data_IF_634447704043
#
_entry.id   IF_634447704043
#
_cell.length_a   1.000
_cell.length_b   1.000
_cell.length_c   1.000
_cell.angle_alpha   90.00
_cell.angle_beta   90.00
_cell.angle_gamma   90.00
#
_symmetry.space_group_name_H-M   'P 1'
#
loop_
_entity.id
_entity.type
_entity.pdbx_description
1 polymer ?
#
# COMPACT_ATOMS: atom_id res chain seq x y z
N UNK A 1 17.23 -11.18 16.77
CA UNK A 1 16.39 -11.13 17.56
C UNK A 1 15.54 -10.12 17.96
N UNK A 2 16.13 -8.93 18.00
CA UNK A 2 15.31 -7.41 18.20
C UNK A 2 14.02 -7.54 17.27
N UNK A 3 14.21 -7.64 16.02
CA UNK A 3 12.94 -7.36 14.99
C UNK A 3 12.20 -8.57 15.41
N UNK A 4 11.98 -9.63 16.25
CA UNK A 4 10.96 -10.66 16.56
C UNK A 4 9.97 -10.35 18.06
N UNK A 5 10.21 -8.91 18.21
CA UNK A 5 9.46 -8.23 19.10
C UNK A 5 7.84 -8.42 18.75
N UNK A 6 6.91 -9.54 19.61
CA UNK A 6 5.90 -9.68 19.08
C UNK A 6 5.07 -8.47 18.75
N UNK A 7 4.86 -7.28 19.43
CA UNK A 7 3.89 -6.61 19.32
C UNK A 7 3.28 -6.07 18.57
N UNK A 8 4.46 -6.06 17.37
CA UNK A 8 3.85 -4.72 15.88
C UNK A 8 3.51 -6.38 14.96
N UNK A 9 3.10 -7.32 15.32
CA UNK A 9 2.72 -8.56 14.70
C UNK A 9 0.96 -8.75 14.73
N UNK A 10 0.74 -8.70 15.27
CA UNK A 10 -0.80 -8.88 15.83
C UNK A 10 -1.32 -7.70 16.75
N UNK A 11 -2.73 -8.01 16.60
CA UNK A 11 -3.87 -6.47 17.03
C UNK A 11 -4.60 -7.36 18.12
N UNK A 12 -5.12 -6.76 19.47
CA UNK A 12 -6.43 -7.44 20.38
C UNK A 12 -6.37 -6.11 21.06
N UNK A 13 -6.09 -5.69 21.99
CA UNK A 13 -6.95 -5.19 23.19
C UNK A 13 -6.13 -3.81 22.72
N UNK A 14 -4.49 -3.82 22.40
CA UNK A 14 -3.43 -2.91 22.26
C UNK A 14 -3.05 -2.46 20.97
N UNK A 15 -3.06 -1.33 20.62
CA UNK A 15 -2.70 -0.56 19.11
C UNK A 15 -1.65 -1.68 18.18
N UNK A 16 -0.56 -2.38 18.94
CA UNK A 16 0.01 -3.33 17.93
C UNK A 16 -0.07 -3.39 16.90
N UNK A 17 -0.27 -4.00 15.94
CA UNK A 17 -0.17 -4.01 14.46
C UNK A 17 -0.38 -2.33 13.91
N UNK A 18 -1.46 -1.93 14.67
CA UNK A 18 -1.94 -0.68 14.19
C UNK A 18 -0.91 0.84 14.26
N UNK A 19 0.14 0.17 14.74
CA UNK A 19 1.00 1.32 15.55
C UNK A 19 2.22 1.11 14.66
N UNK A 20 2.25 2.15 13.69
CA UNK A 20 2.84 2.51 12.89
C UNK A 20 4.73 2.42 13.25
N UNK A 21 4.84 2.96 14.46
CA UNK A 21 6.04 3.42 14.92
C UNK A 21 6.72 2.02 15.51
N UNK A 22 5.79 0.66 15.45
CA UNK A 22 6.43 -0.19 16.29
C UNK A 22 6.75 -1.09 15.05
N UNK A 23 5.65 -1.32 14.10
CA UNK A 23 6.09 -1.80 12.33
C UNK A 23 7.42 -1.30 12.07
N UNK A 24 7.79 0.12 11.81
CA UNK A 24 8.93 0.62 11.27
C UNK A 24 10.00 0.42 12.55
N UNK A 25 10.02 -0.10 13.40
CA UNK A 25 10.95 -0.16 14.38
C UNK A 25 11.21 -1.82 14.05
N UNK A 26 10.41 -2.87 13.82
CA UNK A 26 10.39 -3.75 13.03
C UNK A 26 11.18 -4.08 11.76
N UNK A 27 10.91 -3.07 10.88
CA UNK A 27 11.11 -3.03 9.40
C UNK A 27 13.08 -2.54 9.48
N UNK A 28 13.48 -1.53 10.63
CA UNK A 28 14.12 -1.32 10.68
C UNK A 28 15.52 -1.97 11.14
N UNK A 29 14.82 -3.12 11.61
CA UNK A 29 15.95 -4.20 12.74
C UNK A 29 16.09 -5.20 11.66
N UNK A 30 15.34 -5.60 10.44
CA UNK A 30 15.36 -6.47 9.45
C UNK A 30 16.74 -5.64 8.68
N UNK A 31 16.20 -4.61 8.16
CA UNK A 31 16.73 -4.05 7.33
C UNK A 31 18.56 -4.35 7.64
N UNK A 32 18.57 -3.55 8.70
CA UNK A 32 20.08 -4.00 9.25
C UNK A 32 20.59 -5.22 9.19
N UNK A 33 19.78 -6.00 9.18
CA UNK A 33 20.62 -7.36 9.55
C UNK A 33 20.56 -8.15 8.14
N UNK A 34 19.55 -7.29 7.03
CA UNK A 34 19.60 -7.75 5.97
C UNK A 34 20.67 -7.01 5.14
N UNK A 35 21.08 -5.81 5.34
CA UNK A 35 22.22 -4.94 4.76
C UNK A 35 23.48 -5.86 5.56
N UNK A 36 23.91 -5.98 6.51
CA UNK A 36 25.00 -7.57 6.89
C UNK A 36 25.01 -8.13 5.93
N UNK A 37 23.70 -9.34 5.77
CA UNK A 37 24.00 -10.28 5.23
C UNK A 37 24.43 -10.36 3.52
N UNK A 38 23.87 -8.69 3.13
CA UNK A 38 24.45 -9.04 1.31
C UNK A 38 25.38 -7.56 1.33
N UNK A 39 26.11 -7.20 2.54
CA UNK A 39 26.97 -6.79 2.10
C UNK A 39 28.17 -6.66 0.90
N UNK A 40 28.20 -6.15 -0.31
CA UNK A 40 28.74 -6.38 -1.36
C UNK A 40 27.96 -6.97 -2.72
N UNK A 41 26.74 -7.66 -2.34
CA UNK A 41 26.17 -8.31 -3.02
C UNK A 41 25.78 -7.27 -4.61
N UNK A 42 26.19 -7.95 -5.75
CA UNK A 42 25.59 -7.04 -6.62
C UNK A 42 23.96 -7.41 -6.45
N UNK A 43 22.97 -6.71 -7.77
CA UNK A 43 21.97 -6.90 -7.70
C UNK A 43 21.35 -7.84 -8.88
N UNK A 44 20.65 -8.58 -7.92
CA UNK A 44 20.01 -10.04 -8.36
C UNK A 44 18.76 -10.39 -7.84
N UNK A 45 17.76 -11.22 -8.89
CA UNK A 45 16.28 -11.59 -8.46
C UNK A 45 16.46 -12.94 -7.91
N UNK A 46 15.40 -13.29 -7.46
CA UNK A 46 15.13 -15.00 -6.97
C UNK A 46 13.69 -14.99 -7.18
N UNK A 47 13.39 -16.10 -7.56
CA UNK A 47 11.34 -16.25 -7.15
C UNK A 47 11.60 -17.74 -6.69
N UNK A 48 10.32 -17.15 -5.48
CA UNK A 48 10.00 -17.67 -4.29
C UNK A 48 9.07 -16.99 -3.63
N UNK A 49 8.37 -18.57 -3.43
CA UNK A 49 7.14 -18.06 -2.17
C UNK A 49 7.65 -17.80 -0.67
N UNK A 50 7.53 -16.52 -0.73
CA UNK A 50 7.83 -15.50 0.23
C UNK A 50 6.93 -15.87 1.48
N UNK A 51 5.51 -15.36 0.96
CA UNK A 51 4.84 -15.68 2.64
C UNK A 51 4.09 -16.96 2.35
N UNK A 52 4.50 -17.64 1.93
CA UNK A 52 3.81 -19.22 2.19
C UNK A 52 2.62 -19.52 1.57
N UNK A 53 2.44 -18.50 0.89
CA UNK A 53 0.74 -19.22 0.51
C UNK A 53 0.52 -19.87 -0.89
N UNK A 54 1.67 -20.33 -1.62
CA UNK A 54 1.97 -21.36 -2.63
C UNK A 54 1.77 -20.86 -3.50
N UNK A 55 1.84 -19.52 -3.86
CA UNK A 55 2.19 -18.49 -5.14
C UNK A 55 3.92 -18.45 -5.29
N UNK A 56 4.57 -17.88 -6.53
CA UNK A 56 5.41 -17.59 -6.12
C UNK A 56 5.76 -15.90 -6.53
N UNK A 57 6.52 -15.55 -5.82
CA UNK A 57 7.06 -13.83 -5.62
C UNK A 57 8.36 -13.39 -6.59
N UNK A 58 8.60 -12.64 -6.70
CA UNK A 58 10.16 -12.36 -7.42
C UNK A 58 10.40 -11.24 -6.57
N UNK A 59 11.42 -11.97 -6.27
CA UNK A 59 12.50 -11.18 -4.99
C UNK A 59 13.75 -10.34 -6.05
N UNK A 60 13.52 -9.35 -5.57
CA UNK A 60 14.61 -8.58 -6.31
C UNK A 60 15.68 -7.54 -5.16
N UNK A 61 16.89 -7.76 -5.00
CA UNK A 61 17.61 -7.50 -3.90
C UNK A 61 19.07 -7.14 -4.65
N UNK A 62 19.96 -6.67 -3.84
CA UNK A 62 21.31 -6.18 -3.75
C UNK A 62 21.76 -5.71 -2.06
N UNK A 63 23.23 -5.10 -2.11
CA UNK A 63 23.46 -4.31 -1.29
C UNK A 63 22.87 -3.24 -0.23
N UNK A 64 22.03 -2.63 -1.49
CA UNK A 64 21.47 -1.18 -1.29
C UNK A 64 19.78 -1.42 -0.46
N UNK A 65 19.21 -2.37 -1.56
CA UNK A 65 17.98 -2.46 -0.90
C UNK A 65 17.21 -4.36 -0.93
N UNK A 66 15.95 -4.13 -0.56
CA UNK A 66 15.42 -5.53 -0.57
C UNK A 66 13.90 -5.09 -1.56
N UNK A 67 13.69 -6.02 -2.61
CA UNK A 67 12.05 -5.23 -2.89
C UNK A 67 11.41 -6.62 -3.53
N UNK A 68 10.12 -6.63 -3.18
CA UNK A 68 9.06 -8.30 -3.76
C UNK A 68 8.17 -7.80 -4.29
N UNK A 69 8.15 -8.28 -5.37
CA UNK A 69 6.88 -7.97 -6.30
C UNK A 69 6.19 -9.23 -6.44
N UNK A 70 4.72 -8.88 -6.36
CA UNK A 70 3.76 -9.95 -6.83
C UNK A 70 3.13 -10.67 -8.21
N UNK A 71 3.35 -11.81 -9.08
CA UNK A 71 2.38 -11.20 -9.97
C UNK A 71 1.58 -12.25 -9.33
N UNK A 72 0.68 -12.74 -8.87
CA UNK A 72 -0.39 -13.51 -8.27
C UNK A 72 -1.16 -11.72 -7.62
N UNK A 73 -0.72 -11.00 -7.45
CA UNK A 73 -1.16 -9.62 -7.24
C UNK A 73 -1.13 -8.63 -7.78
N UNK A 74 -1.51 -8.82 -9.31
CA UNK A 74 -1.76 -7.73 -9.75
C UNK A 74 -0.09 -7.38 -10.31
N UNK A 75 1.18 -7.98 -10.09
CA UNK A 75 2.45 -7.34 -10.16
C UNK A 75 2.76 -6.32 -9.16
N UNK A 76 1.84 -5.76 -7.99
CA UNK A 76 2.08 -5.28 -6.96
C UNK A 76 4.06 -5.07 -6.74
N UNK A 77 4.46 -4.47 -5.78
CA UNK A 77 5.63 -4.08 -5.26
C UNK A 77 5.20 -4.22 -3.87
N UNK A 78 5.48 -5.09 -2.97
CA UNK A 78 5.05 -5.35 -1.31
C UNK A 78 5.80 -5.40 -0.46
N UNK A 79 6.74 -5.17 -0.92
CA UNK A 79 7.94 -4.66 0.17
C UNK A 79 8.59 -3.90 -1.13
N UNK A 80 9.60 -2.66 -0.02
CA UNK A 80 10.93 -1.83 -0.79
C UNK A 80 11.11 -1.03 -0.08
N UNK A 81 12.14 -2.04 0.95
CA UNK A 81 13.02 -1.96 1.90
C UNK A 81 14.50 -1.43 1.39
N UNK A 82 14.49 -0.43 1.64
CA UNK A 82 16.28 0.90 1.38
C UNK A 82 16.82 0.30 3.37
N UNK A 83 17.96 0.05 3.06
CA UNK A 83 19.39 -0.15 4.18
C UNK A 83 19.69 0.82 4.82
N UNK A 84 19.97 1.69 4.21
CA UNK A 84 20.88 3.10 4.30
C UNK A 84 19.59 3.86 5.08
N UNK A 85 18.53 3.92 5.12
CA UNK A 85 17.37 4.80 6.32
C UNK A 85 16.65 3.26 6.94
N UNK A 86 16.85 2.44 6.67
CA UNK A 86 15.79 0.68 7.51
C UNK A 86 14.32 1.31 7.40
N UNK A 87 13.65 2.07 5.99
CA UNK A 87 12.74 2.38 5.34
C UNK A 87 12.17 1.20 4.52
N UNK A 88 11.28 0.31 4.95
CA UNK A 88 9.80 0.27 3.76
C UNK A 88 9.09 0.83 3.31
N UNK A 89 8.86 1.14 2.17
CA UNK A 89 7.84 2.01 1.54
C UNK A 89 6.84 1.62 1.54
N UNK A 90 6.72 0.51 1.79
CA UNK A 90 5.39 -0.50 1.33
C UNK A 90 4.53 -1.05 2.45
N UNK A 91 5.37 -0.10 3.83
CA UNK A 91 4.94 -0.71 5.08
C UNK A 91 3.47 0.06 5.39
N UNK A 92 2.60 0.71 4.75
CA UNK A 92 1.65 1.04 4.99
C UNK A 92 0.33 0.32 5.30
N UNK A 93 -0.70 0.03 6.34
CA UNK A 93 -1.64 -1.17 5.96
C UNK A 93 -2.85 -1.00 5.63
N UNK A 94 -3.17 -2.07 5.27
CA UNK A 94 -4.64 -2.27 4.43
C UNK A 94 -5.75 -1.58 5.47
N UNK A 95 -7.05 -1.00 5.22
CA UNK A 95 -7.41 -0.69 6.05
C UNK A 95 -9.31 -1.87 5.77
N UNK A 96 -9.13 -2.24 7.23
CA UNK A 96 -9.99 -3.24 6.91
C UNK A 96 -11.03 -3.15 8.31
N UNK A 97 -12.04 -3.85 8.22
CA UNK A 97 -13.43 -3.61 9.25
C UNK A 97 -12.56 -4.66 10.63
N UNK A 98 -12.93 -3.88 11.43
CA UNK A 98 -12.58 -4.92 12.90
C UNK A 98 -14.30 -5.05 13.40
N UNK A 99 -14.13 -6.05 14.36
CA UNK A 99 -15.13 -6.46 14.56
C UNK A 99 -15.67 -5.65 15.71
N UNK A 100 -15.71 -4.86 16.18
CA UNK A 100 -15.21 -3.71 17.47
C UNK A 100 -15.80 -2.36 16.96
N UNK A 101 -15.73 -1.96 15.28
CA UNK A 101 -16.10 -0.91 14.81
C UNK A 101 -18.11 -1.09 14.95
N UNK A 102 -18.80 -2.08 14.65
CA UNK A 102 -20.05 -2.03 14.60
C UNK A 102 -20.37 -1.68 16.08
N UNK A 103 -19.84 -2.57 16.90
CA UNK A 103 -20.28 -2.51 18.07
C UNK A 103 -20.13 -0.86 19.26
N UNK A 104 -19.12 -0.21 18.19
CA UNK A 104 -18.75 1.04 18.67
C UNK A 104 -19.90 2.01 17.95
N UNK A 105 -20.75 1.98 16.74
CA UNK A 105 -21.42 2.75 16.42
C UNK A 105 -22.87 2.64 16.78
N UNK A 106 -23.22 1.33 17.41
CA UNK A 106 -24.23 1.20 18.01
C UNK A 106 -24.32 1.45 19.29
N UNK A 107 -22.94 1.33 20.11
CA UNK A 107 -23.01 1.75 21.39
C UNK A 107 -23.20 3.17 21.67
N UNK A 108 -22.59 4.14 20.54
CA UNK A 108 -22.96 5.43 19.99
C UNK A 108 -24.19 6.38 19.58
N UNK A 109 -24.85 5.20 18.62
CA UNK A 109 -26.47 5.91 18.84
C UNK A 109 -27.58 5.44 19.44
N UNK A 110 -27.31 4.42 20.66
CA UNK A 110 -28.32 4.21 22.13
C UNK A 110 -27.56 5.50 22.66
N UNK A 111 -26.30 5.89 23.00
CA UNK A 111 -25.99 7.13 23.58
C UNK A 111 -26.57 8.37 23.73
N UNK A 112 -26.56 9.10 21.84
CA UNK A 112 -27.39 9.87 21.65
C UNK A 112 -28.98 10.28 21.77
N UNK A 113 -29.50 8.41 21.65
CA UNK A 113 -30.66 8.19 21.83
C UNK A 113 -31.18 8.60 23.47
N UNK A 114 -30.41 8.06 24.41
CA UNK A 114 -30.71 8.74 26.06
C UNK A 114 -30.11 10.01 26.29
N UNK A 115 -29.31 10.46 25.83
CA UNK A 115 -28.84 12.00 26.07
C UNK A 115 -29.82 12.89 25.38
N UNK A 116 -30.49 12.27 24.26
CA UNK A 116 -31.64 13.07 24.19
C UNK A 116 -32.94 13.42 25.15
N UNK A 117 -33.19 12.45 26.21
CA UNK A 117 -33.95 12.33 27.53
C UNK A 117 -33.30 13.20 28.22
N UNK A 118 -31.86 13.46 28.59
CA UNK A 118 -31.58 13.94 30.02
C UNK A 118 -30.15 14.83 29.65
N UNK A 119 -29.66 15.15 30.38
CA UNK A 119 -28.23 16.25 30.46
C UNK A 119 -27.29 14.56 30.20
N UNK A 120 -25.69 14.99 29.77
CA UNK A 120 -24.76 13.98 29.61
C UNK A 120 -23.93 13.73 30.64
N UNK A 121 -23.60 13.18 31.19
CA UNK A 121 -22.29 12.84 32.39
C UNK A 121 -21.14 13.08 32.02
N UNK A 122 -20.35 13.51 33.36
CA UNK A 122 -18.27 14.21 33.15
C UNK A 122 -18.09 12.68 32.48
N UNK A 123 -18.47 11.79 33.15
CA UNK A 123 -17.66 10.07 32.40
C UNK A 123 -17.88 10.33 30.64
N UNK A 124 -18.42 11.22 30.21
CA UNK A 124 -18.63 11.27 28.55
C UNK A 124 -17.13 11.47 28.08
N UNK A 125 -16.72 12.70 28.85
CA UNK A 125 -15.39 13.58 28.14
C UNK A 125 -13.87 12.50 27.81
N UNK A 126 -13.85 11.24 28.72
CA UNK A 126 -12.67 10.51 28.73
C UNK A 126 -12.64 9.75 28.00
N UNK A 127 -13.68 9.42 27.17
CA UNK A 127 -13.59 8.17 26.25
C UNK A 127 -13.04 8.53 24.89
N UNK A 128 -11.99 7.86 24.20
CA UNK A 128 -11.17 7.92 23.22
C UNK A 128 -12.44 8.26 21.82
N UNK A 129 -11.46 8.28 20.31
CA UNK A 129 -12.79 8.40 19.46
C UNK A 129 -13.72 7.78 19.70
N UNK A 130 -14.98 8.59 19.80
CA UNK A 130 -16.56 8.45 19.47
C UNK A 130 -16.74 8.06 17.63
N UNK A 131 -16.83 6.77 17.22
CA UNK A 131 -17.20 6.51 15.67
C UNK A 131 -18.86 7.25 15.46
N UNK A 132 -19.03 7.65 14.50
CA UNK A 132 -19.95 8.36 14.22
C UNK A 132 -20.43 7.83 12.61
N UNK A 133 -19.12 7.52 11.97
CA UNK A 133 -19.56 6.79 10.71
C UNK A 133 -18.42 5.79 10.49
N UNK A 134 -18.97 4.56 9.71
CA UNK A 134 -18.15 3.49 9.30
C UNK A 134 -16.70 4.04 9.12
N UNK A 135 -15.18 3.54 9.56
CA UNK A 135 -14.66 3.99 8.63
C UNK A 135 -14.35 3.37 7.45
N UNK A 136 -13.52 4.49 6.37
CA UNK A 136 -13.77 3.51 5.17
C UNK A 136 -12.81 1.83 5.40
N UNK A 137 -13.04 1.20 4.25
CA UNK A 137 -12.13 -0.08 4.08
C UNK A 137 -11.71 -0.19 2.79
N UNK A 138 -10.58 -0.50 2.30
CA UNK A 138 -10.06 -1.09 1.62
C UNK A 138 -10.40 -2.15 0.62
N UNK A 139 -10.28 -1.86 -1.26
CA UNK A 139 -11.13 -2.83 -2.02
C UNK A 139 -10.17 -3.86 -1.98
N UNK A 140 -8.70 -3.20 -2.65
CA UNK A 140 -7.88 -4.24 -2.39
C UNK A 140 -6.57 -3.92 -1.49
N UNK A 141 -5.96 -5.23 -1.24
CA UNK A 141 -4.50 -5.01 -0.12
C UNK A 141 -3.44 -3.77 -0.89
N UNK A 142 -3.28 -3.23 0.23
CA UNK A 142 -2.47 -1.94 0.04
C UNK A 142 -1.18 -2.18 -0.32
N UNK A 143 -0.30 -1.66 -1.42
CA UNK A 143 0.83 -1.89 -2.11
C UNK A 143 1.56 -0.81 -2.96
N UNK A 144 2.33 -0.82 -3.62
CA UNK A 144 2.58 -0.13 -4.81
C UNK A 144 2.42 -0.75 -6.14
N UNK A 145 2.02 0.48 -6.66
CA UNK A 145 1.99 0.00 -8.17
C UNK A 145 0.44 -0.83 -8.07
N UNK A 146 -0.78 -0.17 -7.66
CA UNK A 146 -1.53 -1.29 -8.32
C UNK A 146 -2.73 -0.39 -9.17
N UNK A 147 -2.97 -1.10 -10.63
CA UNK A 147 -3.24 -0.67 -11.40
C UNK A 147 -5.01 -0.91 -11.76
N UNK A 148 -5.42 0.34 -12.26
CA UNK A 148 -7.37 0.32 -12.19
C UNK A 148 -7.41 1.23 -13.54
N UNK A 149 -8.34 0.59 -14.02
CA UNK A 149 -9.09 1.47 -15.21
C UNK A 149 -10.60 2.00 -14.54
N UNK A 150 -10.39 3.61 -14.11
CA UNK A 150 -11.69 3.91 -13.32
C UNK A 150 -12.25 4.98 -14.42
N UNK A 151 -13.75 5.19 -13.83
CA UNK A 151 -14.84 5.99 -14.22
C UNK A 151 -14.05 7.19 -14.33
N UNK A 152 -14.57 8.27 -15.34
CA UNK A 152 -13.94 9.39 -15.47
C UNK A 152 -14.49 10.59 -14.58
N UNK A 153 -15.89 9.79 -14.35
CA UNK A 153 -16.64 10.84 -13.24
C UNK A 153 -16.30 10.49 -11.66
N UNK A 154 -15.63 9.56 -11.31
CA UNK A 154 -15.12 9.38 -9.89
C UNK A 154 -14.35 10.39 -9.56
N UNK A 155 -14.49 11.01 -8.18
CA UNK A 155 -13.94 11.66 -7.55
C UNK A 155 -12.96 11.04 -6.69
N UNK A 156 -11.96 11.94 -6.44
CA UNK A 156 -10.87 11.56 -5.14
C UNK A 156 -11.46 11.49 -3.56
N UNK A 157 -12.69 11.95 -3.18
CA UNK A 157 -13.67 11.72 -2.20
C UNK A 157 -13.68 10.61 -2.27
N UNK A 158 -14.60 9.72 -3.32
CA UNK A 158 -15.51 8.77 -3.65
C UNK A 158 -14.03 7.82 -3.51
N UNK A 159 -13.23 8.25 -4.05
CA UNK A 159 -11.77 6.97 -4.18
C UNK A 159 -11.68 6.66 -3.01
N UNK A 160 -11.23 7.56 -2.14
CA UNK A 160 -11.02 7.80 -1.06
C UNK A 160 -11.41 6.68 0.09
N UNK A 161 -12.69 6.67 -0.02
CA UNK A 161 -13.94 5.81 0.87
C UNK A 161 -13.49 4.42 1.21
N UNK A 162 -12.57 4.35 -0.53
CA UNK A 162 -12.89 2.63 -0.91
C UNK A 162 -14.71 2.49 -1.45
N UNK A 163 -15.47 3.00 -1.41
CA UNK A 163 -16.90 2.60 -1.82
C UNK A 163 -16.98 3.00 -3.50
N UNK A 164 -16.04 2.22 -4.39
CA UNK A 164 -16.44 2.84 -5.56
C UNK A 164 -16.39 1.71 -6.69
N UNK A 165 -17.07 1.53 -7.46
CA UNK A 165 -16.83 0.58 -8.59
C UNK A 165 -14.98 0.88 -9.85
N UNK A 166 -14.86 -0.16 -10.38
CA UNK A 166 -13.75 0.19 -11.46
C UNK A 166 -14.75 -0.13 -12.75
N UNK A 167 -13.89 0.36 -14.20
CA UNK A 167 -14.35 -0.67 -15.13
C UNK A 167 -13.09 -1.22 -15.45
N UNK A 168 -12.16 -1.77 -14.75
CA UNK A 168 -11.62 -2.77 -15.11
C UNK A 168 -10.68 -2.45 -13.07
N UNK A 169 -10.11 -3.75 -12.92
CA UNK A 169 -9.38 -3.95 -11.65
C UNK A 169 -8.40 -5.12 -11.93
N UNK A 170 -7.27 -4.74 -12.07
CA UNK A 170 -5.61 -5.97 -12.33
C UNK A 170 -5.19 -6.20 -10.81
N UNK A 171 -5.54 -5.25 -9.38
CA UNK A 171 -5.10 -5.67 -8.19
C UNK A 171 -5.10 -7.55 -8.03
N UNK A 172 -6.35 -7.85 -8.34
CA UNK A 172 -6.61 -9.00 -7.85
C UNK A 172 -6.50 -10.62 -8.85
N UNK A 173 -5.90 -9.69 -9.85
CA UNK A 173 -5.45 -10.34 -11.15
C UNK A 173 -3.86 -11.15 -11.50
N UNK A 174 -3.65 -12.50 -11.50
CA UNK A 174 -2.38 -13.10 -11.84
C UNK A 174 -1.96 -12.56 -13.08
N UNK A 175 -0.72 -12.49 -12.95
CA UNK A 175 0.05 -11.85 -14.11
C UNK A 175 1.78 -13.60 -14.75
N UNK A 176 1.81 -13.06 -15.99
CA UNK A 176 2.66 -13.59 -16.15
C UNK A 176 3.53 -12.97 -16.36
N UNK A 177 4.67 -13.33 -15.50
CA UNK A 177 5.76 -12.58 -15.16
C UNK A 177 7.09 -13.30 -15.75
N UNK A 178 7.83 -12.36 -16.14
CA UNK A 178 8.79 -13.04 -17.23
C UNK A 178 10.32 -12.30 -16.63
N UNK A 179 11.55 -12.48 -16.08
CA UNK A 179 12.37 -11.86 -15.75
C UNK A 179 13.52 -11.92 -17.30
N UNK A 180 13.94 -10.61 -17.32
CA UNK A 180 15.12 -10.01 -18.26
C UNK A 180 16.41 -9.51 -17.59
N UNK A 181 17.39 -10.11 -17.46
CA UNK A 181 18.73 -9.69 -17.37
C UNK A 181 19.38 -8.53 -18.13
N UNK A 182 18.86 -7.36 -17.69
CA UNK A 182 19.85 -6.32 -18.64
C UNK A 182 20.68 -5.37 -17.95
N UNK A 183 21.65 -5.68 -17.92
CA UNK A 183 22.93 -5.56 -17.96
C UNK A 183 23.48 -5.23 -16.25
N UNK A 184 23.41 -4.24 -15.89
CA UNK A 184 23.81 -3.80 -14.48
C UNK A 184 21.91 -3.54 -13.73
N UNK A 185 21.10 -3.30 -14.27
CA UNK A 185 19.44 -3.81 -13.81
C UNK A 185 19.20 -5.38 -14.01
N UNK A 186 17.55 -5.19 -13.34
CA UNK A 186 16.54 -6.37 -13.31
C UNK A 186 15.32 -5.63 -14.19
N UNK A 187 14.96 -6.58 -15.18
CA UNK A 187 13.73 -5.96 -15.71
C UNK A 187 12.47 -7.11 -15.45
N UNK A 188 11.81 -6.20 -15.37
CA UNK A 188 10.18 -7.69 -14.77
C UNK A 188 9.73 -7.20 -16.05
N UNK A 189 8.79 -8.16 -16.74
CA UNK A 189 7.71 -7.79 -17.77
C UNK A 189 6.77 -8.40 -17.14
N UNK A 190 5.47 -8.25 -16.72
CA UNK A 190 4.44 -8.85 -16.39
C UNK A 190 3.25 -8.16 -17.35
N UNK A 191 2.43 -9.97 -17.89
CA UNK A 191 1.68 -9.34 -18.68
C UNK A 191 0.44 -9.68 -17.84
N UNK A 192 -0.68 -9.27 -18.33
CA UNK A 192 -1.76 -9.63 -17.78
C UNK A 192 -2.88 -9.57 -19.20
N UNK A 193 -4.56 -9.72 -18.74
CA UNK A 193 -5.61 -9.15 -20.26
C UNK A 193 -5.12 -7.61 -19.96
N UNK A 194 -5.18 -6.94 -21.20
CA UNK A 194 -5.42 -5.33 -21.41
C UNK A 194 -4.54 -4.71 -20.83
N UNK A 195 -3.24 -5.55 -19.95
CA UNK A 195 -1.68 -4.69 -19.17
C UNK A 195 -1.09 -5.23 -19.60
N UNK A 196 0.41 -4.48 -20.14
CA UNK A 196 1.75 -4.89 -19.57
C UNK A 196 2.50 -4.03 -19.16
N UNK A 197 3.09 -4.40 -17.95
CA UNK A 197 3.73 -3.46 -16.83
C UNK A 197 5.38 -4.06 -17.26
N UNK A 198 6.04 -3.43 -17.46
CA UNK A 198 7.83 -3.83 -17.18
C UNK A 198 8.31 -2.74 -16.16
N UNK A 199 8.64 -3.74 -15.10
CA UNK A 199 9.54 -2.85 -13.59
C UNK A 199 11.31 -2.97 -14.09
N UNK A 200 11.66 -1.82 -14.29
CA UNK A 200 13.29 -1.92 -14.45
C UNK A 200 13.26 -1.39 -12.73
N UNK A 201 14.33 -2.06 -12.08
CA UNK A 201 15.33 -2.06 -10.81
C UNK A 201 16.78 -1.61 -10.98
N UNK A 202 16.88 -0.24 -10.53
CA UNK A 202 18.23 0.27 -10.18
C UNK A 202 18.60 -0.41 -9.41
N UNK A 203 20.39 -0.89 -9.10
CA UNK A 203 21.35 -0.83 -8.39
C UNK A 203 21.13 0.49 -6.54
N UNK A 204 20.63 1.52 -6.98
CA UNK A 204 20.16 2.68 -6.33
C UNK A 204 18.95 2.69 -6.11
N UNK A 205 17.93 1.60 -5.76
CA UNK A 205 16.99 1.07 -5.88
C UNK A 205 15.94 2.07 -6.40
N UNK A 206 16.39 2.84 -7.68
CA UNK A 206 15.28 3.60 -8.61
C UNK A 206 14.93 2.48 -9.45
N UNK A 207 13.27 2.95 -9.54
CA UNK A 207 12.40 1.62 -9.98
C UNK A 207 11.48 2.57 -11.50
N UNK A 208 12.00 1.81 -12.58
CA UNK A 208 11.19 2.32 -13.59
C UNK A 208 9.83 1.72 -14.48
N UNK A 209 9.11 2.22 -14.41
CA UNK A 209 8.07 1.44 -14.90
C UNK A 209 7.20 1.83 -16.36
N UNK A 210 7.04 1.20 -16.94
CA UNK A 210 6.39 1.23 -18.24
C UNK A 210 5.01 0.65 -18.27
N UNK A 211 4.26 1.19 -18.50
CA UNK A 211 2.61 0.77 -18.60
C UNK A 211 2.06 1.00 -19.96
N UNK A 212 1.93 -0.52 -20.45
CA UNK A 212 1.29 -1.00 -22.37
C UNK A 212 -0.14 -1.02 -21.87
N UNK A 213 -1.05 -0.17 -21.99
CA UNK A 213 -2.80 -0.92 -21.16
C UNK A 213 -3.38 -0.77 -22.88
N UNK A 214 -4.99 -1.54 -22.87
CA UNK A 214 -5.62 -1.39 -24.26
C UNK A 214 -6.14 -0.37 -24.05
N UNK A 215 -6.39 0.85 -25.07
CA UNK A 215 -6.60 1.54 -24.70
C UNK A 215 -8.17 1.52 -24.33
N UNK A 216 -8.92 2.15 -23.42
CA UNK A 216 -9.66 2.44 -22.83
C UNK A 216 -11.33 2.98 -23.33
N UNK A 217 -12.08 2.66 -23.62
CA UNK A 217 -13.25 3.82 -24.17
C UNK A 217 -13.09 5.31 -23.50
N UNK A 218 -13.90 5.91 -24.42
CA UNK A 218 -13.58 7.60 -23.59
C UNK A 218 -14.41 7.97 -22.60
N UNK A 219 -14.05 8.35 -21.38
CA UNK A 219 -14.61 8.69 -20.15
C UNK A 219 -14.02 7.44 -19.29
N UNK A 220 -13.12 6.72 -19.52
CA UNK A 220 -12.01 6.11 -18.53
C UNK A 220 -10.77 6.99 -18.46
N UNK A 221 -10.32 6.51 -16.97
CA UNK A 221 -9.03 6.84 -16.73
C UNK A 221 -8.16 5.43 -16.13
N UNK A 222 -6.76 5.56 -16.87
CA UNK A 222 -6.02 4.49 -16.51
C UNK A 222 -5.41 5.08 -15.30
N UNK A 223 -5.10 4.02 -14.14
CA UNK A 223 -4.82 4.62 -12.56
C UNK A 223 -3.94 3.66 -12.14
N UNK A 224 -2.50 3.90 -11.33
CA UNK A 224 -1.39 3.25 -10.89
C UNK A 224 -1.45 3.92 -9.48
N UNK A 225 -1.79 3.23 -7.93
CA UNK A 225 -1.69 3.70 -6.85
C UNK A 225 -0.51 2.88 -6.06
N UNK A 226 0.40 4.35 -5.31
CA UNK A 226 0.91 4.00 -4.65
C UNK A 226 0.92 4.19 -3.10
N UNK A 227 0.85 2.96 -2.52
CA UNK A 227 0.65 3.20 -0.48
C UNK A 227 1.39 3.01 0.49
N UNK A 228 1.95 4.56 0.13
CA UNK A 228 3.58 4.99 0.87
C UNK A 228 3.41 4.88 2.37
N UNK A 229 4.16 4.37 2.78
CA UNK A 229 4.92 4.27 4.40
C UNK A 229 5.62 6.00 4.45
N UNK A 230 6.35 6.47 3.31
CA UNK A 230 7.10 7.17 3.66
C UNK A 230 7.16 8.07 2.13
N UNK A 231 7.05 9.52 1.88
CA UNK A 231 7.25 9.79 0.39
C UNK A 231 8.11 9.64 -0.25
N UNK A 232 7.82 9.69 -1.53
CA UNK A 232 8.81 8.95 -2.26
C UNK A 232 9.58 9.75 -3.25
N UNK A 233 10.45 10.26 -4.14
CA UNK A 233 10.26 10.75 -5.17
C UNK A 233 9.37 10.21 -6.62
N UNK A 234 8.74 11.20 -7.24
CA UNK A 234 8.01 10.22 -8.20
C UNK A 234 7.90 11.54 -9.47
N UNK A 235 8.19 10.86 -10.70
CA UNK A 235 8.39 11.57 -12.25
C UNK A 235 7.48 10.62 -13.00
N UNK A 236 6.75 11.62 -14.09
CA UNK A 236 5.85 10.63 -15.00
C UNK A 236 6.27 11.44 -16.23
N UNK A 237 5.92 10.41 -17.24
CA UNK A 237 5.89 10.88 -18.42
C UNK A 237 5.00 10.45 -19.48
N UNK A 238 3.78 10.78 -19.71
CA UNK A 238 3.41 11.84 -19.29
C UNK A 238 2.98 12.29 -18.09
N UNK A 239 3.24 13.89 -17.85
CA UNK A 239 3.15 14.14 -16.59
C UNK A 239 1.32 13.50 -16.18
N UNK A 240 1.04 13.17 -15.01
CA UNK A 240 0.08 12.61 -14.76
C UNK A 240 -0.89 13.44 -13.76
N UNK A 241 -2.39 13.09 -13.91
CA UNK A 241 -3.08 14.09 -13.04
C UNK A 241 -3.08 13.07 -11.51
N UNK A 242 -2.82 14.18 -10.32
CA UNK A 242 -2.14 13.56 -9.07
C UNK A 242 -3.74 13.03 -7.72
N UNK A 243 -3.70 12.33 -7.54
CA UNK A 243 -5.10 12.09 -6.27
C UNK A 243 -4.01 11.77 -5.01
N UNK A 244 -4.14 12.53 -3.77
CA UNK A 244 -3.63 12.05 -2.66
C UNK A 244 -4.38 12.34 -1.54
N UNK A 245 -4.22 11.23 -1.09
CA UNK A 245 -5.07 11.43 0.58
C UNK A 245 -4.56 10.16 1.70
N UNK A 246 -4.87 10.88 3.38
CA UNK A 246 -4.13 10.26 3.96
C UNK A 246 -4.48 8.50 4.16
N UNK A 247 -3.92 7.73 4.40
CA UNK A 247 -4.50 6.28 4.70
C UNK A 247 -4.14 6.08 6.46
N UNK A 248 -5.56 6.30 6.93
CA UNK A 248 -5.92 6.21 8.02
C UNK A 248 -6.78 4.94 8.68
N UNK A 249 -6.34 4.00 10.02
CA UNK A 249 -6.80 3.32 10.31
C UNK A 249 -7.33 3.83 11.68
N UNK A 250 -8.57 2.87 12.08
CA UNK A 250 -9.68 2.90 13.27
C UNK A 250 -9.01 1.89 13.79
N UNK A 251 -7.99 1.79 15.52
CA UNK A 251 -8.21 0.58 15.28
C UNK A 251 -8.24 0.85 17.55
N UNK A 252 -8.23 -0.94 18.06
CA UNK A 252 -8.93 -0.49 19.61
C UNK A 252 -7.17 -0.14 20.06
N UNK A 253 -7.58 0.72 21.72
CA UNK A 253 -6.54 0.86 22.42
C UNK A 253 -6.68 1.40 23.88
N UNK A 254 -5.39 1.53 24.83
CA UNK A 254 -6.14 1.57 26.21
C UNK A 254 -7.40 2.25 27.02
N UNK A 255 -7.63 3.23 25.40
CA UNK A 255 -8.17 4.91 25.87
C UNK A 255 -9.60 4.75 25.17
N UNK A 256 -10.27 3.31 24.63
CA UNK A 256 -10.81 3.34 23.62
C UNK A 256 -10.18 3.20 21.70
N UNK A 257 -10.95 4.22 21.18
CA UNK A 257 -10.49 3.78 19.64
C UNK A 257 -9.59 5.11 19.42
N UNK A 258 -8.38 4.51 18.32
CA UNK A 258 -7.43 5.71 18.11
C UNK A 258 -7.47 5.69 16.41
N UNK A 259 -7.57 6.69 15.84
CA UNK A 259 -7.21 6.62 14.66
C UNK A 259 -5.37 7.49 14.12
N UNK A 260 -4.72 6.18 13.51
CA UNK A 260 -3.46 6.39 13.19
C UNK A 260 -3.12 6.16 11.46
N UNK A 261 -2.65 7.77 11.18
CA UNK A 261 -2.33 7.82 9.97
C UNK A 261 -0.78 6.05 9.78
N UNK A 262 -1.52 5.74 8.53
CA UNK A 262 -0.81 4.61 8.24
C UNK A 262 0.88 4.58 6.79
N UNK A 263 -0.14 6.02 6.46
CA UNK A 263 0.70 6.51 5.07
C UNK A 263 -0.49 7.35 4.15
N UNK A 264 0.42 7.30 3.06
CA UNK A 264 -0.52 8.71 2.08
C UNK A 264 -0.57 7.53 1.12
N UNK A 265 -1.85 7.59 0.77
CA UNK A 265 -1.85 7.02 -0.87
C UNK A 265 -1.72 8.02 -2.28
N UNK A 266 -0.94 7.22 -2.98
CA UNK A 266 -0.87 8.46 -4.25
C UNK A 266 -0.80 8.12 -5.29
N UNK A 267 -2.15 8.18 -6.03
CA UNK A 267 -2.83 7.86 -7.51
C UNK A 267 -2.27 8.41 -8.64
N UNK A 268 -1.48 7.84 -9.90
CA UNK A 268 -1.28 8.70 -10.93
C UNK A 268 -2.51 8.54 -11.57
N UNK A 269 -2.73 9.61 -12.35
CA UNK A 269 -3.76 9.26 -13.40
C UNK A 269 -3.51 9.75 -15.10
N UNK A 270 -4.08 8.69 -15.96
CA UNK A 270 -3.49 9.59 -17.19
C UNK A 270 -5.32 9.34 -18.07
N UNK A 271 -5.69 9.77 -18.82
CA UNK A 271 -6.72 9.80 -20.24
C UNK A 271 -7.05 7.87 -20.74
N UNK A 272 -7.95 7.59 -20.52
CA UNK A 272 -7.54 5.66 -20.73
C UNK A 272 -7.43 5.12 -22.13
N UNK A 273 -7.93 6.34 -22.88
CA UNK A 273 -7.64 6.26 -24.34
C UNK A 273 -6.39 5.83 -24.65
N UNK A 274 -5.07 6.66 -23.64
CA UNK A 274 -3.69 7.01 -24.14
C UNK A 274 -2.79 5.88 -24.24
N UNK A 275 -3.44 4.78 -24.17
CA UNK A 275 -2.54 3.57 -23.77
C UNK A 275 -1.12 3.02 -23.45
N UNK A 276 -0.33 3.71 -22.80
CA UNK A 276 0.92 3.91 -22.23
C UNK A 276 1.31 5.17 -21.17
N UNK A 277 2.18 5.00 -20.14
CA UNK A 277 2.95 5.67 -19.24
C UNK A 277 3.97 5.28 -18.80
N UNK A 278 5.29 6.32 -18.26
CA UNK A 278 6.14 5.79 -17.47
C UNK A 278 6.02 6.72 -16.44
N UNK A 279 6.89 5.85 -15.66
CA UNK A 279 6.68 6.59 -14.28
C UNK A 279 8.28 5.76 -13.51
N UNK A 280 8.57 7.17 -13.00
CA UNK A 280 9.91 7.12 -12.33
C UNK A 280 9.79 6.82 -10.94
N UNK A 281 10.13 6.52 -9.38
CA UNK A 281 10.37 6.27 -8.40
C UNK A 281 11.93 6.10 -8.16
N UNK A 282 12.30 7.33 -7.13
CA UNK A 282 13.35 7.54 -6.49
C UNK A 282 13.30 7.89 -5.15
N UNK A 283 13.39 6.33 -4.23
CA UNK A 283 13.23 6.44 -3.03
C UNK A 283 14.99 7.24 -2.78
N UNK A 284 14.07 7.84 -1.42
CA UNK A 284 15.38 8.77 -0.72
C UNK A 284 16.36 8.24 0.03
N UNK A 285 17.66 8.31 0.27
CA UNK A 285 18.58 8.06 0.76
C UNK A 285 18.96 8.96 1.91
#
# INVERSE_FOLDING_TARGET
ARAQCNDAYWHGVFGGLYLPHLREAIWRELAAAEAELRQGDALASEVIDFDGDGHEEIWVHCDTFSAVVSPRRGGAIEELTLFATGVNYANALTRRREAYHEEALERHAERREAAAGGAPSIHDIEAGIQLDVRPPVDRDDRALLLERLLPAALTKEMYSTGEYETVWNWAPVAFEGTLRPAGESIEIELRAERLVKRLRFERDATITVDYEWEPGEPGTVFATELSLFRPIAIASEPAAAEWRFPIETVAKSERGLDRTLQGESVTLRWPGERGHANVRLQPGF
#
